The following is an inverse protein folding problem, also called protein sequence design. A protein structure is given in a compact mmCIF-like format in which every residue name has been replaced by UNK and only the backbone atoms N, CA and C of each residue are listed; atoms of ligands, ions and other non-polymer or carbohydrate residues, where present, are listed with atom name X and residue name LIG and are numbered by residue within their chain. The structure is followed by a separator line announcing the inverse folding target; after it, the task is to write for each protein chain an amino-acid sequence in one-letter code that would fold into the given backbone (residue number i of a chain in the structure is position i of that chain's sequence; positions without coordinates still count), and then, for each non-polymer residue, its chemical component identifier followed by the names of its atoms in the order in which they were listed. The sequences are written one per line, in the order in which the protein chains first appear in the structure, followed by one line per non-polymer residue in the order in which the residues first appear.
data_IF_517969829692
#
_entry.id   IF_517969829692
#
_cell.length_a   1.000
_cell.length_b   1.000
_cell.length_c   1.000
_cell.angle_alpha   90.00
_cell.angle_beta   90.00
_cell.angle_gamma   90.00
#
_symmetry.space_group_name_H-M   'P 1'
#
loop_
_entity.id
_entity.type
_entity.pdbx_description
1 polymer ?
#
# COMPACT_ATOMS: atom_id res chain seq x y z
N UNK A 1 -28.31 -28.06 -10.08
CA UNK A 1 -27.47 -27.19 -10.11
C UNK A 1 -27.54 -25.79 -10.80
N UNK A 2 -28.56 -25.01 -11.09
CA UNK A 2 -28.31 -23.63 -11.01
C UNK A 2 -28.58 -23.10 -8.95
N UNK A 3 -29.29 -23.86 -7.98
CA UNK A 3 -29.26 -23.22 -6.75
C UNK A 3 -27.36 -22.52 -6.70
N UNK A 4 -26.58 -23.14 -7.18
CA UNK A 4 -25.26 -22.99 -6.93
C UNK A 4 -24.53 -21.79 -6.90
N UNK A 5 -24.81 -21.68 -8.32
CA UNK A 5 -24.50 -20.52 -9.28
C UNK A 5 -25.16 -19.34 -8.55
N UNK A 6 -26.23 -19.18 -8.54
CA UNK A 6 -27.61 -18.01 -7.53
C UNK A 6 -26.69 -17.44 -6.53
N UNK A 7 -26.01 -18.05 -5.56
CA UNK A 7 -25.52 -17.78 -4.54
C UNK A 7 -24.37 -17.17 -4.61
N UNK A 8 -23.29 -17.71 -5.82
CA UNK A 8 -22.09 -16.61 -5.81
C UNK A 8 -22.59 -15.12 -6.76
N UNK A 9 -23.69 -15.33 -7.39
CA UNK A 9 -24.11 -14.16 -8.13
C UNK A 9 -23.92 -12.99 -7.10
N UNK A 10 -23.29 -12.19 -7.60
CA UNK A 10 -22.65 -10.81 -6.59
C UNK A 10 -24.03 -9.82 -7.01
N UNK A 11 -25.34 -9.38 -6.12
CA UNK A 11 -26.14 -8.85 -6.36
C UNK A 11 -25.64 -7.30 -7.19
N UNK A 12 -26.19 -7.55 -8.54
CA UNK A 12 -25.94 -6.38 -9.51
C UNK A 12 -26.51 -5.25 -9.17
N UNK A 13 -25.99 -3.98 -8.65
CA UNK A 13 -25.86 -2.92 -8.83
C UNK A 13 -26.39 -2.49 -7.15
N UNK A 14 -25.09 -2.69 -6.34
CA UNK A 14 -25.42 -1.79 -4.93
C UNK A 14 -25.17 -0.43 -5.61
N UNK A 15 -26.08 0.51 -5.49
CA UNK A 15 -25.98 2.31 -5.98
C UNK A 15 -25.42 2.62 -4.74
N UNK A 16 -24.07 2.40 -4.23
CA UNK A 16 -23.40 3.13 -3.79
C UNK A 16 -23.56 4.29 -3.90
N UNK A 17 -24.21 5.37 -3.98
CA UNK A 17 -23.93 6.71 -4.36
C UNK A 17 -23.41 7.29 -2.94
N UNK A 18 -22.30 6.79 -2.44
CA UNK A 18 -21.22 7.33 -1.88
C UNK A 18 -20.31 8.17 -2.59
N UNK A 19 -20.22 9.51 -2.22
CA UNK A 19 -19.29 10.25 -2.74
C UNK A 19 -17.79 9.70 -2.81
N UNK A 20 -17.32 8.82 -1.81
CA UNK A 20 -15.94 8.40 -1.94
C UNK A 20 -15.84 7.33 -2.76
N UNK A 21 -16.80 6.69 -3.41
CA UNK A 21 -16.55 5.65 -4.31
C UNK A 21 -16.62 5.77 -5.81
N UNK A 22 -17.45 7.11 -5.71
CA UNK A 22 -17.70 7.87 -6.91
C UNK A 22 -16.05 8.88 -7.33
N UNK A 23 -15.70 8.80 -6.24
CA UNK A 23 -13.86 9.49 -5.95
C UNK A 23 -12.77 8.49 -6.64
N UNK A 24 -13.18 7.19 -5.66
CA UNK A 24 -12.36 6.47 -5.77
C UNK A 24 -12.20 5.29 -7.46
N UNK A 25 -13.56 5.83 -7.92
CA UNK A 25 -13.71 5.04 -9.63
C UNK A 25 -13.21 6.16 -10.74
N UNK A 26 -14.09 7.61 -9.89
CA UNK A 26 -13.10 8.76 -11.28
C UNK A 26 -11.60 8.74 -10.72
N UNK A 27 -10.64 8.45 -9.87
CA UNK A 27 -9.40 8.87 -9.59
C UNK A 27 -8.61 7.18 -10.39
N UNK A 28 -9.42 6.03 -10.30
CA UNK A 28 -8.89 4.63 -10.83
C UNK A 28 -9.19 4.96 -12.19
N UNK A 29 -10.27 5.47 -12.70
CA UNK A 29 -10.36 5.79 -14.58
C UNK A 29 -8.97 6.49 -14.74
N UNK A 30 -8.97 7.64 -13.81
CA UNK A 30 -7.81 8.84 -14.86
C UNK A 30 -6.55 8.94 -14.52
N UNK A 31 -6.14 7.44 -13.75
CA UNK A 31 -5.00 7.32 -13.33
C UNK A 31 -4.16 6.01 -13.35
N UNK A 32 -5.18 5.23 -13.64
CA UNK A 32 -4.94 3.68 -14.38
C UNK A 32 -3.88 3.67 -15.66
N UNK A 33 -2.69 3.58 -15.52
CA UNK A 33 -1.76 2.73 -16.52
C UNK A 33 -1.08 1.87 -16.38
N UNK A 34 -0.85 1.18 -18.13
CA UNK A 34 0.34 0.28 -17.78
C UNK A 34 1.40 0.77 -18.15
N UNK A 35 2.47 0.11 -17.33
CA UNK A 35 3.67 0.73 -16.91
C UNK A 35 4.69 -0.61 -17.42
N UNK A 36 5.11 -1.22 -17.93
CA UNK A 36 6.44 -2.07 -18.12
C UNK A 36 5.56 -3.57 -17.99
N UNK A 37 4.22 -3.61 -18.44
CA UNK A 37 3.50 -4.60 -18.12
C UNK A 37 2.96 -5.35 -16.41
N UNK A 38 2.80 -4.17 -16.12
CA UNK A 38 2.59 -3.63 -14.42
C UNK A 38 1.41 -2.45 -14.38
N UNK A 39 -0.31 -2.73 -13.75
CA UNK A 39 -0.94 -1.55 -12.91
C UNK A 39 -0.31 -0.59 -13.03
N UNK A 40 -0.61 0.96 -12.76
CA UNK A 40 0.01 1.31 -12.24
C UNK A 40 -1.57 2.13 -11.77
N UNK A 41 -1.82 2.48 -10.59
CA UNK A 41 -2.92 3.78 -10.69
C UNK A 41 -2.79 4.77 -9.03
N UNK A 42 -2.90 5.74 -9.15
CA UNK A 42 -2.51 7.14 -8.47
C UNK A 42 -3.90 6.09 -7.14
N UNK A 43 -2.99 6.05 -5.73
CA UNK A 43 -3.26 6.72 -4.42
C UNK A 43 -4.23 7.67 -4.18
N UNK A 44 -5.76 7.81 -3.89
CA UNK A 44 -6.29 8.78 -3.67
C UNK A 44 -6.14 9.06 -2.23
N UNK A 45 -6.10 10.31 -2.42
CA UNK A 45 -5.89 10.96 -1.24
C UNK A 45 -6.63 11.94 -0.26
N UNK A 46 -7.52 11.82 0.59
CA UNK A 46 -8.63 11.84 1.01
C UNK A 46 -8.58 13.54 1.04
N UNK A 47 -7.37 14.06 1.47
CA UNK A 47 -7.44 16.07 1.94
C UNK A 47 -6.07 16.31 0.71
N UNK A 48 -6.04 17.43 0.68
CA UNK A 48 -4.87 17.97 -0.20
C UNK A 48 -3.40 17.74 0.15
N UNK A 49 -2.56 17.33 -0.74
CA UNK A 49 -1.39 17.12 -0.88
C UNK A 49 -0.58 18.07 0.70
N UNK A 50 -0.47 19.05 0.70
CA UNK A 50 -0.43 20.27 1.47
C UNK A 50 -0.86 19.92 3.03
N UNK A 51 -2.15 19.66 3.39
CA UNK A 51 -1.99 19.50 4.73
C UNK A 51 -2.43 17.88 5.19
N UNK A 52 -1.73 16.92 4.37
CA UNK A 52 -1.43 15.28 4.63
C UNK A 52 -0.69 15.31 6.01
N UNK A 53 0.56 16.17 6.07
CA UNK A 53 1.17 15.88 7.22
C UNK A 53 0.36 16.52 8.35
N UNK A 54 -0.16 17.48 8.36
CA UNK A 54 -1.14 17.59 9.59
C UNK A 54 -2.57 16.94 9.80
N UNK A 55 -2.51 16.11 8.97
CA UNK A 55 -3.68 14.91 9.39
C UNK A 55 -2.91 13.90 9.99
N UNK A 56 -1.86 13.48 9.37
CA UNK A 56 -0.90 11.93 9.98
C UNK A 56 -1.01 12.06 11.21
N UNK A 57 -1.22 12.69 12.24
CA UNK A 57 -1.12 13.33 13.69
C UNK A 57 -0.11 11.99 14.40
N UNK A 58 0.02 10.85 14.97
CA UNK A 58 1.35 10.65 15.79
C UNK A 58 1.59 9.56 14.94
N UNK A 59 1.05 9.63 13.55
CA UNK A 59 1.62 7.94 12.82
C UNK A 59 3.37 7.89 12.60
N UNK A 60 3.89 9.15 12.60
CA UNK A 60 5.55 9.06 12.46
C UNK A 60 6.02 8.20 14.04
N UNK A 61 5.52 8.88 14.98
CA UNK A 61 6.12 7.93 16.04
C UNK A 61 5.38 6.56 16.63
N UNK A 62 4.47 6.05 15.90
CA UNK A 62 3.89 4.85 16.23
C UNK A 62 4.98 3.89 15.08
N UNK A 63 5.18 4.56 13.70
CA UNK A 63 6.22 4.29 12.73
C UNK A 63 7.62 3.85 13.43
N UNK A 64 7.90 5.14 13.85
CA UNK A 64 9.48 4.56 14.77
C UNK A 64 9.33 3.90 15.48
N UNK A 65 8.77 3.85 16.28
CA UNK A 65 8.29 2.56 17.31
C UNK A 65 8.26 1.37 16.82
N UNK A 66 7.60 0.94 16.29
CA UNK A 66 7.25 0.15 15.07
C UNK A 66 8.55 -0.73 14.62
N UNK A 67 9.63 0.42 13.99
CA UNK A 67 11.03 0.27 13.28
C UNK A 67 12.16 -0.39 14.52
N UNK A 68 12.15 0.54 15.48
CA UNK A 68 12.51 0.10 16.96
C UNK A 68 12.85 -1.41 17.23
N UNK A 69 11.27 -1.92 17.53
CA UNK A 69 10.69 -2.93 18.09
C UNK A 69 11.05 -3.89 16.93
N UNK A 70 11.85 -4.11 15.92
CA UNK A 70 11.55 -4.85 14.35
C UNK A 70 12.98 -4.93 14.38
N UNK A 71 13.80 -3.66 14.76
CA UNK A 71 15.35 -3.91 15.13
C UNK A 71 15.71 -5.09 16.43
N UNK A 72 14.95 -4.68 17.03
CA UNK A 72 15.54 -5.40 18.80
C UNK A 72 15.65 -6.52 18.57
N UNK A 73 13.78 -7.67 17.48
CA UNK A 73 13.35 -8.46 17.10
C UNK A 73 14.50 -9.06 16.43
N UNK A 74 15.07 -8.43 15.42
CA UNK A 74 16.15 -9.12 14.57
C UNK A 74 17.23 -9.63 15.49
N UNK A 75 17.46 -8.35 16.09
CA UNK A 75 19.10 -8.50 16.84
C UNK A 75 18.91 -9.93 17.77
N UNK A 76 17.66 -9.95 18.54
CA UNK A 76 17.15 -11.22 19.64
C UNK A 76 17.45 -12.48 18.75
N UNK A 77 16.73 -12.45 17.68
CA UNK A 77 16.87 -13.63 16.59
C UNK A 77 17.64 -13.73 15.26
N UNK A 78 18.55 -14.10 15.20
CA UNK A 78 19.71 -14.34 13.98
C UNK A 78 19.32 -14.47 12.40
N UNK A 79 18.35 -16.02 12.87
CA UNK A 79 17.65 -16.75 12.01
C UNK A 79 16.48 -15.46 11.17
N UNK A 80 15.70 -15.70 12.40
CA UNK A 80 14.68 -14.27 11.68
C UNK A 80 15.32 -13.34 10.76
N UNK A 81 16.60 -12.44 11.52
CA UNK A 81 17.22 -11.41 10.71
C UNK A 81 17.67 -12.00 9.17
N UNK A 82 18.58 -13.32 8.84
CA UNK A 82 18.82 -13.80 8.06
C UNK A 82 17.77 -13.73 6.46
N UNK A 83 16.42 -14.39 7.44
CA UNK A 83 15.38 -14.57 6.84
C UNK A 83 14.69 -13.21 5.89
N UNK A 84 14.60 -12.11 6.86
CA UNK A 84 14.27 -11.30 6.97
C UNK A 84 15.14 -10.35 5.72
N UNK A 85 16.25 -10.47 5.37
CA UNK A 85 17.66 -9.44 4.77
C UNK A 85 17.23 -10.44 3.47
N UNK A 86 17.22 -11.62 3.32
CA UNK A 86 16.95 -12.47 2.05
C UNK A 86 15.42 -12.20 1.41
N UNK A 87 15.00 -12.00 1.73
CA UNK A 87 13.46 -11.56 1.09
C UNK A 87 13.77 -9.75 0.78
N UNK A 88 14.15 -8.96 1.48
CA UNK A 88 14.92 -7.79 0.81
C UNK A 88 15.53 -7.81 -0.10
N UNK A 89 16.34 -8.63 -0.33
CA UNK A 89 17.79 -8.61 -1.58
C UNK A 89 16.32 -9.43 -2.56
N UNK A 90 15.77 -10.65 -2.03
CA UNK A 90 14.74 -10.79 -3.52
C UNK A 90 14.07 -9.60 -4.29
N UNK A 91 13.58 -9.00 -3.17
CA UNK A 91 13.02 -7.79 -3.44
C UNK A 91 12.90 -6.56 -4.74
N UNK A 92 14.87 -6.65 -4.24
CA UNK A 92 15.67 -5.79 -4.58
C UNK A 92 15.79 -6.39 -6.17
N UNK A 93 16.35 -7.40 -6.06
CA UNK A 93 16.93 -8.63 -7.27
C UNK A 93 15.43 -8.55 -8.30
N UNK A 94 13.60 -8.56 -7.97
CA UNK A 94 13.11 -8.56 -9.02
C UNK A 94 12.68 -6.97 -9.08
N UNK A 95 13.33 -5.94 -9.12
CA UNK A 95 12.52 -4.68 -9.56
C UNK A 95 12.07 -3.60 -8.61
N UNK A 96 11.05 -5.13 -7.71
CA UNK A 96 10.22 -4.51 -6.76
C UNK A 96 10.54 -3.26 -6.01
N UNK A 97 11.87 -3.39 -5.17
CA UNK A 97 12.27 -2.19 -4.25
C UNK A 97 13.82 -1.40 -4.92
N UNK A 98 14.10 -0.60 -4.78
CA UNK A 98 15.53 0.32 -4.26
C UNK A 98 15.78 1.14 -3.67
N UNK A 99 16.36 1.12 -3.25
CA UNK A 99 17.19 1.77 -2.61
C UNK A 99 17.09 3.44 -2.57
N UNK A 100 16.71 4.49 -1.61
CA UNK A 100 16.30 5.42 -1.81
C UNK A 100 17.27 6.45 -1.11
N UNK A 101 17.57 7.32 -1.40
CA UNK A 101 18.45 8.35 -0.26
C UNK A 101 17.57 9.32 0.34
N UNK A 102 17.07 9.55 1.56
CA UNK A 102 15.96 10.31 2.39
C UNK A 102 16.87 11.74 2.22
N UNK A 103 17.67 11.88 2.15
CA UNK A 103 18.42 13.64 2.04
C UNK A 103 18.11 13.83 0.56
N UNK A 104 17.42 13.12 -0.11
CA UNK A 104 17.29 13.98 -1.53
C UNK A 104 15.50 14.40 -1.25
N UNK A 105 15.17 14.33 0.15
CA UNK A 105 13.54 14.91 0.02
C UNK A 105 12.92 15.71 1.19
N UNK A 106 14.45 16.19 1.48
CA UNK A 106 14.15 17.47 2.43
C UNK A 106 13.80 18.92 2.17
#
# INVERSE_FOLDING_TARGET
MKQFWQTEDVPIIFNEASTEAELCEDNFKGSVQLNNKQFQVDLPIKVPLEQVNDHLGDSFNLALNRFVNLEKKLHKNKELFQQYKHFIDEIIELGHGQYIDIGQYD
#
